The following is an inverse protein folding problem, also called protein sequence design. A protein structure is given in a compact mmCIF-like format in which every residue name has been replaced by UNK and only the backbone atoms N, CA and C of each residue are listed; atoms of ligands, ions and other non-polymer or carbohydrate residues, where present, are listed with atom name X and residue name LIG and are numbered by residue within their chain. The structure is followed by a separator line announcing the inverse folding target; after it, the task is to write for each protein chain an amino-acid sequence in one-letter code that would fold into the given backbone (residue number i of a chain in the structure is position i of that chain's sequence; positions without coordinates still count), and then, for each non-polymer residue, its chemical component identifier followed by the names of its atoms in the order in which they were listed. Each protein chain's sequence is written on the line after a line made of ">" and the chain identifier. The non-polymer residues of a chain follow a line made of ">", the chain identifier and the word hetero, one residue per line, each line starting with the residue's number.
data_IF_272115091607
#
_entry.id   IF_272115091607
#
_cell.length_a   1.000
_cell.length_b   1.000
_cell.length_c   1.000
_cell.angle_alpha   90.00
_cell.angle_beta   90.00
_cell.angle_gamma   90.00
#
_symmetry.space_group_name_H-M   'P 1'
#
loop_
_entity.id
_entity.type
_entity.pdbx_description
1 polymer ?
#
# COMPACT_ATOMS: atom_id res chain seq x y z
N UNK A 1 6.08 -9.02 8.98
CA UNK A 1 5.19 -10.22 8.42
C UNK A 1 4.79 -11.62 9.32
N UNK A 2 4.12 -11.99 8.44
CA UNK A 2 3.79 -13.19 9.54
C UNK A 2 4.64 -14.26 8.93
N UNK A 3 4.64 -15.11 9.80
CA UNK A 3 5.23 -16.37 9.84
C UNK A 3 4.13 -17.66 8.96
N UNK A 4 4.60 -18.90 8.77
CA UNK A 4 3.84 -19.84 8.55
C UNK A 4 2.73 -20.31 9.04
N UNK A 5 2.56 -20.05 10.32
CA UNK A 5 1.44 -20.31 11.37
C UNK A 5 0.88 -19.02 11.40
N UNK A 6 0.88 -18.07 11.75
CA UNK A 6 0.14 -17.19 10.90
C UNK A 6 -0.59 -16.70 10.06
N UNK A 7 0.19 -16.89 9.03
CA UNK A 7 -0.76 -17.43 7.58
C UNK A 7 -1.38 -18.77 7.34
N UNK A 8 -0.96 -19.65 8.04
CA UNK A 8 -2.45 -20.21 7.98
C UNK A 8 -3.21 -20.30 8.53
N UNK A 9 -3.55 -19.77 9.79
CA UNK A 9 -4.59 -19.25 10.44
C UNK A 9 -5.39 -18.52 9.78
N UNK A 10 -4.00 -17.56 8.91
CA UNK A 10 -5.48 -16.32 8.23
C UNK A 10 -6.32 -17.07 7.07
N UNK A 11 -5.41 -17.77 6.52
CA UNK A 11 -6.08 -18.80 5.11
C UNK A 11 -7.09 -19.62 5.96
N UNK A 12 -6.88 -20.65 7.29
CA UNK A 12 -8.17 -21.07 7.28
C UNK A 12 -9.05 -20.64 7.90
N UNK A 13 -9.43 -19.21 8.37
CA UNK A 13 -10.55 -18.35 8.99
C UNK A 13 -11.28 -17.95 7.34
N UNK A 14 -10.30 -17.97 6.53
CA UNK A 14 -10.93 -17.81 4.90
C UNK A 14 -11.43 -18.64 4.45
N UNK A 15 -11.46 -19.75 4.87
CA UNK A 15 -11.77 -21.50 4.33
C UNK A 15 -13.20 -21.61 5.32
N UNK A 16 -12.90 -21.61 6.38
CA UNK A 16 -14.17 -21.83 7.11
C UNK A 16 -15.14 -20.90 7.26
N UNK A 17 -14.92 -19.78 6.49
CA UNK A 17 -15.95 -18.97 6.03
C UNK A 17 -16.91 -19.19 4.70
N UNK A 18 -15.66 -19.54 3.72
CA UNK A 18 -15.86 -20.22 2.40
C UNK A 18 -17.10 -21.65 2.31
N UNK A 19 -16.58 -22.38 3.49
CA UNK A 19 -17.01 -23.81 2.73
C UNK A 19 -18.00 -23.98 4.41
N UNK A 20 -17.73 -23.52 5.55
CA UNK A 20 -18.29 -24.19 6.41
C UNK A 20 -19.65 -23.11 7.15
N UNK A 21 -19.34 -21.73 7.06
CA UNK A 21 -20.33 -20.34 7.43
C UNK A 21 -21.68 -20.60 6.78
N UNK A 22 -21.61 -21.56 5.46
CA UNK A 22 -23.17 -20.83 4.38
C UNK A 22 -23.38 -19.60 4.30
N UNK A 23 -22.15 -18.51 4.27
CA UNK A 23 -22.06 -17.39 4.57
C UNK A 23 -22.69 -17.04 2.66
N UNK A 24 -22.08 -18.27 1.79
CA UNK A 24 -21.79 -18.17 0.55
C UNK A 24 -22.96 -18.81 -0.29
N UNK A 25 -23.80 -19.84 0.13
CA UNK A 25 -25.05 -20.14 -0.63
C UNK A 25 -25.90 -19.04 -0.32
N UNK A 26 -26.07 -17.40 -0.66
CA UNK A 26 -27.16 -16.46 -0.92
C UNK A 26 -26.04 -15.31 -1.51
N UNK A 27 -26.11 -14.87 -2.34
CA UNK A 27 -25.80 -13.49 -2.95
C UNK A 27 -26.43 -12.77 -1.92
N UNK A 28 -25.49 -11.75 -1.42
CA UNK A 28 -26.13 -10.63 -0.49
C UNK A 28 -27.16 -11.25 0.77
N UNK A 29 -26.49 -12.10 1.55
CA UNK A 29 -27.80 -12.14 2.60
C UNK A 29 -28.17 -11.44 3.54
N UNK A 30 -27.85 -10.04 3.17
CA UNK A 30 -28.01 -8.65 4.10
C UNK A 30 -28.95 -8.20 3.56
N UNK A 31 -29.03 -8.51 2.34
CA UNK A 31 -30.26 -7.61 1.42
C UNK A 31 -31.45 -7.73 2.21
N UNK A 32 -32.09 -6.37 1.87
CA UNK A 32 -33.46 -6.02 2.79
C UNK A 32 -33.69 -5.82 4.37
N UNK A 33 -32.21 -6.15 4.92
CA UNK A 33 -32.65 -5.58 6.26
C UNK A 33 -32.54 -4.06 6.63
N UNK A 34 -33.41 -3.67 6.58
CA UNK A 34 -34.00 -2.22 7.16
C UNK A 34 -32.48 -1.46 7.92
N UNK A 35 -31.78 -2.09 8.85
CA UNK A 35 -30.83 -1.15 9.51
C UNK A 35 -29.82 -1.04 8.23
N UNK A 36 -29.11 -2.40 7.20
CA UNK A 36 -28.27 -2.51 6.87
C UNK A 36 -28.10 -1.59 5.21
N UNK A 37 -29.68 -1.60 5.11
CA UNK A 37 -30.25 -1.18 3.84
C UNK A 37 -30.22 0.75 4.18
N UNK A 38 -30.33 1.32 5.37
CA UNK A 38 -30.49 2.57 6.12
C UNK A 38 -28.92 2.74 6.01
N UNK A 39 -28.13 2.21 6.49
CA UNK A 39 -27.04 2.34 6.82
C UNK A 39 -26.20 2.77 5.87
N UNK A 40 -26.37 1.58 4.33
CA UNK A 40 -25.51 1.69 3.05
C UNK A 40 -26.32 3.29 2.38
N UNK A 41 -27.10 3.59 2.64
CA UNK A 41 -28.13 5.02 2.00
C UNK A 41 -27.32 6.40 2.98
N UNK A 42 -26.83 6.00 4.14
CA UNK A 42 -26.68 7.05 4.83
C UNK A 42 -24.70 6.69 4.28
N UNK A 43 -24.39 5.80 4.09
CA UNK A 43 -22.84 5.64 4.09
C UNK A 43 -22.66 6.50 2.69
N UNK A 44 -23.04 5.88 1.59
CA UNK A 44 -23.88 6.60 0.31
C UNK A 44 -23.64 7.85 0.14
N UNK A 45 -24.60 8.67 0.96
CA UNK A 45 -25.10 10.13 0.91
C UNK A 45 -23.88 10.90 1.12
N UNK A 46 -23.28 10.22 2.51
CA UNK A 46 -22.28 11.22 2.91
C UNK A 46 -20.57 10.82 1.97
N UNK A 47 -20.53 10.03 1.41
CA UNK A 47 -19.48 9.56 0.59
C UNK A 47 -19.73 10.74 -0.82
N UNK A 48 -20.91 10.87 -1.47
CA UNK A 48 -20.70 11.66 -2.24
C UNK A 48 -20.61 13.54 -1.82
N UNK A 49 -21.05 13.67 -0.60
CA UNK A 49 -21.58 14.94 -0.05
C UNK A 49 -19.38 14.79 0.20
N UNK A 50 -18.63 14.15 0.57
CA UNK A 50 -17.12 14.30 0.68
C UNK A 50 -16.57 14.32 -0.66
N UNK A 51 -16.97 14.16 -1.89
CA UNK A 51 -16.58 13.73 -3.09
C UNK A 51 -16.88 14.99 -3.43
N UNK A 52 -17.77 15.66 -3.44
CA UNK A 52 -17.97 17.06 -3.90
C UNK A 52 -17.60 17.79 -3.21
N UNK A 53 -17.28 17.78 -1.81
CA UNK A 53 -16.11 18.96 -1.44
C UNK A 53 -14.79 18.48 -2.16
N UNK A 54 -14.40 17.15 -2.61
CA UNK A 54 -12.96 17.19 -3.08
C UNK A 54 -13.11 17.97 -4.64
N UNK A 55 -14.01 17.74 -5.01
CA UNK A 55 -14.45 18.46 -6.45
C UNK A 55 -14.12 19.85 -6.34
N UNK A 56 -14.73 20.55 -5.59
CA UNK A 56 -15.12 22.16 -5.18
C UNK A 56 -13.41 22.36 -4.95
N UNK A 57 -12.61 21.68 -4.21
CA UNK A 57 -11.03 21.94 -3.90
C UNK A 57 -10.23 22.06 -5.20
N UNK A 58 -10.89 21.40 -6.37
CA UNK A 58 -9.84 21.48 -7.97
C UNK A 58 -9.90 20.15 -7.82
N UNK A 59 -10.55 18.96 -7.49
CA UNK A 59 -10.19 17.57 -7.73
C UNK A 59 -9.30 16.81 -6.84
N UNK A 60 -9.04 15.66 -6.81
CA UNK A 60 -7.93 14.97 -5.84
C UNK A 60 -6.50 15.23 -5.99
N UNK A 61 -6.31 15.62 -6.78
CA UNK A 61 -4.61 16.02 -6.89
C UNK A 61 -4.61 17.43 -6.67
N UNK A 62 -5.27 18.55 -5.93
CA UNK A 62 -5.20 19.51 -5.84
C UNK A 62 -5.42 19.79 -4.09
N UNK A 63 -6.50 18.37 -3.66
CA UNK A 63 -6.37 18.11 -2.09
C UNK A 63 -5.59 17.70 -1.92
N UNK A 64 -4.69 17.08 -2.50
CA UNK A 64 -3.76 16.16 -1.88
C UNK A 64 -2.20 17.20 -1.95
N UNK A 65 -2.23 18.09 -2.68
CA UNK A 65 -1.34 19.13 -2.57
C UNK A 65 -1.30 19.86 -1.40
N UNK A 66 -2.50 20.24 -1.04
CA UNK A 66 -3.28 20.95 0.10
C UNK A 66 -2.74 20.47 0.94
N UNK A 67 -2.94 18.96 1.28
CA UNK A 67 -2.56 18.52 2.57
C UNK A 67 -3.87 18.27 3.04
N UNK A 68 -5.18 18.48 2.15
CA UNK A 68 -6.20 18.81 2.78
C UNK A 68 -6.13 16.39 3.56
N UNK A 69 -6.17 15.63 2.71
CA UNK A 69 -6.37 14.61 3.06
C UNK A 69 -6.12 14.04 3.98
N UNK A 70 -4.57 14.42 4.01
CA UNK A 70 -3.59 13.97 5.25
C UNK A 70 -3.96 14.41 6.40
N UNK A 71 -4.40 15.70 6.21
CA UNK A 71 -4.89 16.37 7.44
C UNK A 71 -6.39 15.47 7.86
N UNK A 72 -7.32 14.98 7.57
CA UNK A 72 -8.59 14.88 7.67
C UNK A 72 -8.29 13.02 8.09
N UNK A 73 -6.92 12.50 7.09
CA UNK A 73 -6.44 11.02 7.86
C UNK A 73 -5.88 11.12 9.43
N UNK A 74 -5.02 12.28 9.74
CA UNK A 74 -4.57 12.53 10.53
C UNK A 74 -5.27 12.90 11.96
N UNK A 75 -6.64 13.75 11.85
CA UNK A 75 -7.39 14.19 12.64
C UNK A 75 -7.99 13.22 13.15
N UNK A 76 -8.92 11.94 12.22
CA UNK A 76 -9.42 11.05 12.21
C UNK A 76 -8.81 9.83 13.48
N UNK A 77 -7.33 9.45 13.13
CA UNK A 77 -6.71 8.94 13.74
C UNK A 77 -5.96 9.15 15.30
N UNK A 78 -5.89 10.10 15.06
CA UNK A 78 -5.93 11.66 16.55
C UNK A 78 -6.95 11.05 17.23
N UNK A 79 -8.51 11.57 16.75
CA UNK A 79 -9.19 11.09 17.31
C UNK A 79 -9.85 9.99 17.94
N UNK A 80 -9.30 8.62 17.30
CA UNK A 80 -9.76 7.66 17.44
C UNK A 80 -8.35 6.88 18.72
N UNK A 81 -7.31 7.62 18.75
CA UNK A 81 -6.31 7.76 19.43
C UNK A 81 -6.24 8.29 21.06
N UNK A 82 -7.07 8.99 21.17
CA UNK A 82 -7.73 9.88 22.08
C UNK A 82 -8.71 8.96 23.02
N UNK A 83 -9.68 8.34 21.88
CA UNK A 83 -10.95 8.09 22.30
C UNK A 83 -10.07 6.24 22.89
N UNK A 84 -9.18 5.47 22.32
CA UNK A 84 -8.69 4.36 22.86
C UNK A 84 -7.80 4.78 24.22
N UNK A 85 -7.54 6.41 24.46
CA UNK A 85 -6.37 6.60 25.90
C UNK A 85 -7.16 6.85 26.80
N UNK A 86 -8.38 7.68 26.38
CA UNK A 86 -9.48 7.80 27.24
C UNK A 86 -10.51 6.92 27.75
N UNK A 87 -9.90 5.55 27.41
CA UNK A 87 -10.95 4.39 27.41
C UNK A 87 -12.08 4.48 27.19
N UNK A 88 -13.12 5.48 25.85
CA UNK A 88 -13.82 5.59 25.41
C UNK A 88 -14.47 4.44 24.36
N UNK A 89 -13.02 4.20 23.64
CA UNK A 89 -12.99 2.80 23.03
C UNK A 89 -12.42 1.62 23.63
N UNK A 90 -12.45 0.31 24.02
CA UNK A 90 -12.27 -0.50 24.67
C UNK A 90 -11.65 -1.41 23.73
N UNK A 91 -10.03 -1.92 23.97
CA UNK A 91 -9.65 -2.62 23.20
C UNK A 91 -9.32 -3.33 24.18
N UNK A 92 -9.48 -4.99 23.86
CA UNK A 92 -9.44 -5.68 25.02
C UNK A 92 -7.80 -6.57 24.66
N UNK A 93 -7.40 -6.46 25.54
CA UNK A 93 -5.97 -7.10 25.64
C UNK A 93 -4.63 -5.31 25.48
N UNK A 94 -5.22 -4.84 25.09
CA UNK A 94 -4.59 -3.31 25.16
C UNK A 94 -4.48 -2.18 26.51
N UNK A 95 -6.24 -1.86 26.33
CA UNK A 95 -6.58 -0.71 27.20
C UNK A 95 -7.14 -1.72 28.51
N UNK A 96 -7.75 -2.48 28.33
CA UNK A 96 -8.65 -3.35 29.22
C UNK A 96 -8.52 -4.81 29.21
N UNK A 97 -8.40 -5.55 30.38
CA UNK A 97 -7.99 -6.68 30.31
C UNK A 97 -6.60 -7.22 29.78
N UNK A 98 -5.17 -6.05 30.70
CA UNK A 98 -4.21 -6.81 30.27
C UNK A 98 -4.11 -7.95 30.99
N UNK A 99 -2.87 -8.77 30.02
CA UNK A 99 -1.99 -9.71 30.90
C UNK A 99 -0.94 -9.06 31.34
N UNK A 100 -0.44 -9.44 32.24
CA UNK A 100 1.13 -8.86 32.79
C UNK A 100 1.94 -9.36 32.11
N UNK A 101 2.19 -10.53 31.64
CA UNK A 101 3.14 -11.38 31.13
C UNK A 101 2.84 -12.20 29.47
N UNK A 102 2.85 -11.22 28.89
CA UNK A 102 2.82 -11.52 27.35
C UNK A 102 3.77 -11.59 26.33
N UNK A 103 4.07 -12.43 26.05
CA UNK A 103 5.51 -12.57 25.28
C UNK A 103 4.69 -12.46 24.00
N UNK A 104 5.91 -11.51 23.12
CA UNK A 104 4.97 -11.87 21.73
C UNK A 104 5.45 -12.34 20.85
N UNK A 105 4.17 -13.27 20.42
CA UNK A 105 4.67 -14.25 20.09
C UNK A 105 4.69 -13.94 18.56
N UNK A 106 5.33 -15.32 17.35
CA UNK A 106 5.52 -15.18 15.99
C UNK A 106 5.90 -13.92 14.86
N UNK A 107 7.07 -13.11 15.96
CA UNK A 107 7.73 -12.22 15.03
C UNK A 107 8.88 -12.70 14.01
N UNK A 108 8.07 -12.89 13.04
CA UNK A 108 9.46 -12.35 11.77
C UNK A 108 10.58 -11.86 11.82
N UNK A 109 11.80 -12.25 11.76
CA UNK A 109 12.86 -11.69 11.73
C UNK A 109 13.53 -11.71 10.52
N UNK A 110 13.74 -10.60 9.49
CA UNK A 110 14.18 -10.65 8.38
C UNK A 110 15.92 -11.29 8.95
N UNK A 111 16.80 -12.28 8.03
CA UNK A 111 18.00 -12.56 7.91
C UNK A 111 18.72 -11.72 7.66
N UNK A 112 19.31 -10.91 7.66
CA UNK A 112 21.04 -9.97 7.33
C UNK A 112 21.94 -10.48 6.02
N UNK A 113 21.60 -11.72 6.20
CA UNK A 113 22.42 -12.45 5.14
C UNK A 113 21.56 -12.34 3.76
N UNK A 114 20.54 -12.53 3.98
CA UNK A 114 19.69 -11.59 2.63
C UNK A 114 20.01 -10.45 2.09
N UNK A 115 20.36 -9.85 2.18
CA UNK A 115 20.86 -8.26 1.97
C UNK A 115 22.57 -8.78 0.90
N UNK A 116 23.07 -9.49 1.97
CA UNK A 116 25.04 -10.07 1.22
C UNK A 116 24.42 -11.02 0.03
N UNK A 117 23.50 -11.84 0.57
CA UNK A 117 23.20 -12.79 -1.05
C UNK A 117 22.60 -12.28 -2.09
N UNK A 118 22.11 -10.97 -1.94
CA UNK A 118 21.43 -10.66 -2.56
C UNK A 118 22.32 -9.03 -3.59
N UNK A 119 23.08 -8.58 -2.83
CA UNK A 119 24.29 -8.12 -3.32
C UNK A 119 25.41 -8.82 -4.38
N UNK A 120 25.79 -9.93 -3.83
CA UNK A 120 26.33 -10.74 -4.53
C UNK A 120 25.25 -11.40 -6.05
N UNK A 121 24.31 -11.55 -5.63
CA UNK A 121 23.39 -12.05 -6.82
C UNK A 121 23.34 -11.00 -7.66
N UNK A 122 23.15 -9.80 -7.24
CA UNK A 122 23.38 -8.64 -7.93
C UNK A 122 24.52 -8.08 -9.33
N UNK A 123 25.46 -8.01 -8.68
CA UNK A 123 27.06 -8.59 -8.87
C UNK A 123 26.93 -9.19 -9.76
N UNK A 124 27.30 -10.33 -9.51
CA UNK A 124 27.32 -11.04 -10.56
C UNK A 124 26.32 -11.41 -11.69
N UNK A 125 24.79 -11.15 -11.56
CA UNK A 125 24.35 -10.14 -12.99
C UNK A 125 24.19 -9.61 -13.62
N UNK A 126 25.21 -8.03 -12.98
CA UNK A 126 25.50 -7.16 -13.94
C UNK A 126 26.82 -7.73 -14.58
N UNK A 127 27.48 -8.42 -14.40
CA UNK A 127 28.43 -8.85 -15.06
C UNK A 127 28.54 -9.52 -16.28
N UNK A 128 27.42 -10.93 -16.42
CA UNK A 128 26.84 -11.03 -17.08
C UNK A 128 26.03 -11.07 -18.46
N UNK A 129 25.58 -9.31 -18.00
CA UNK A 129 24.86 -8.74 -19.49
C UNK A 129 25.28 -7.95 -20.33
N UNK A 130 25.00 -7.53 -21.33
CA UNK A 130 25.30 -6.69 -22.42
C UNK A 130 25.09 -5.36 -21.75
N UNK A 131 26.38 -5.13 -21.59
CA UNK A 131 26.45 -3.28 -20.80
C UNK A 131 25.86 -2.26 -22.37
N UNK A 132 26.58 -2.80 -23.51
CA UNK A 132 25.94 -1.85 -24.72
C UNK A 132 24.35 -1.46 -24.46
N UNK A 133 24.00 -2.86 -24.69
CA UNK A 133 22.41 -3.07 -25.20
C UNK A 133 21.79 -2.14 -24.07
N UNK A 134 21.95 -2.50 -22.56
CA UNK A 134 21.83 -2.02 -21.44
C UNK A 134 21.74 -0.35 -21.21
N UNK A 135 23.11 0.26 -21.65
CA UNK A 135 23.22 1.79 -22.02
C UNK A 135 22.29 2.31 -23.14
N UNK A 136 22.22 1.57 -24.39
CA UNK A 136 20.88 1.72 -25.01
C UNK A 136 19.79 2.30 -24.98
N UNK A 137 19.57 1.11 -24.35
CA UNK A 137 17.73 0.87 -23.53
C UNK A 137 17.78 2.15 -22.60
N UNK A 138 18.60 2.23 -22.03
CA UNK A 138 18.73 3.33 -20.59
C UNK A 138 18.57 4.91 -21.07
N UNK A 139 19.30 5.13 -22.44
CA UNK A 139 19.18 6.16 -22.81
C UNK A 139 17.62 6.64 -23.86
N UNK A 140 17.27 5.27 -24.54
CA UNK A 140 15.98 5.49 -25.36
C UNK A 140 14.81 6.01 -23.64
N UNK A 141 14.96 5.29 -22.91
CA UNK A 141 13.96 5.77 -21.28
C UNK A 141 14.20 7.25 -21.25
N UNK A 142 15.67 7.65 -21.05
CA UNK A 142 15.67 8.92 -20.79
C UNK A 142 15.09 10.08 -21.71
N UNK A 143 15.25 9.83 -23.09
CA UNK A 143 14.25 10.35 -24.40
C UNK A 143 13.02 10.06 -23.86
N UNK A 144 12.33 9.09 -23.81
CA UNK A 144 11.12 8.86 -23.83
C UNK A 144 10.76 9.79 -22.72
N UNK A 145 11.05 9.67 -21.18
CA UNK A 145 10.59 10.78 -20.03
C UNK A 145 10.26 12.37 -20.49
N UNK A 146 12.10 12.42 -21.77
CA UNK A 146 11.66 14.14 -21.70
C UNK A 146 10.52 14.43 -22.51
N UNK A 147 10.47 13.46 -23.46
CA UNK A 147 9.20 13.59 -24.98
C UNK A 147 8.03 13.32 -24.60
N UNK A 148 7.91 12.56 -23.46
CA UNK A 148 6.46 12.60 -22.14
C UNK A 148 5.68 11.49 -23.19
N UNK A 149 6.05 10.27 -23.76
CA UNK A 149 6.21 9.31 -24.78
C UNK A 149 5.63 7.97 -23.75
N UNK A 150 4.73 7.18 -24.36
CA UNK A 150 4.33 6.38 -23.35
C UNK A 150 5.70 5.16 -22.61
N UNK A 151 5.85 5.04 -21.34
CA UNK A 151 7.11 4.60 -20.76
C UNK A 151 7.26 3.13 -20.98
N UNK A 152 6.09 2.53 -20.71
CA UNK A 152 5.59 1.29 -20.65
C UNK A 152 6.59 0.50 -21.66
N UNK A 153 6.60 0.95 -22.94
CA UNK A 153 7.70 0.14 -23.84
C UNK A 153 8.69 0.31 -23.78
N UNK A 154 9.65 1.51 -23.54
CA UNK A 154 10.95 1.24 -23.22
C UNK A 154 11.50 1.25 -22.09
N UNK A 155 10.69 0.85 -20.87
CA UNK A 155 10.75 -0.01 -19.57
C UNK A 155 10.85 -1.28 -20.00
N UNK A 156 9.67 -1.80 -21.06
CA UNK A 156 10.01 -3.41 -21.37
C UNK A 156 11.39 -3.49 -22.12
N UNK A 157 11.25 -2.97 -23.24
CA UNK A 157 12.77 -3.31 -23.55
C UNK A 157 13.97 -3.03 -22.72
N UNK A 158 14.14 -1.95 -21.67
CA UNK A 158 15.49 -1.86 -20.84
C UNK A 158 15.29 -3.56 -19.77
N UNK A 159 13.99 -3.89 -19.26
CA UNK A 159 14.08 -5.13 -18.41
C UNK A 159 14.94 -6.42 -19.90
N UNK A 160 14.10 -6.45 -20.83
CA UNK A 160 14.48 -7.49 -21.64
C UNK A 160 16.03 -7.67 -21.90
N UNK A 161 16.34 -6.10 -21.82
CA UNK A 161 18.20 -6.04 -21.91
C UNK A 161 19.00 -6.70 -20.07
N UNK A 162 18.27 -6.57 -19.22
CA UNK A 162 18.32 -7.29 -18.12
C UNK A 162 19.20 -6.15 -17.18
N UNK A 163 18.15 -4.39 -17.30
CA UNK A 163 18.26 -3.70 -16.51
C UNK A 163 17.39 -3.70 -15.62
N UNK A 164 18.48 -3.34 -14.39
CA UNK A 164 17.96 -3.59 -12.90
C UNK A 164 16.68 -2.22 -12.48
N UNK A 165 15.85 -2.50 -11.58
CA UNK A 165 14.84 -1.57 -11.13
C UNK A 165 15.47 -0.59 -10.99
N UNK A 166 16.43 -0.10 -10.22
CA UNK A 166 17.55 1.09 -9.43
C UNK A 166 17.84 1.67 -10.76
N UNK A 167 18.69 1.11 -11.77
CA UNK A 167 18.86 1.55 -13.15
C UNK A 167 17.67 2.20 -13.94
N UNK A 168 16.54 1.45 -13.67
CA UNK A 168 15.83 2.27 -14.52
C UNK A 168 15.19 3.37 -13.83
N UNK A 169 14.74 3.31 -12.56
CA UNK A 169 14.15 4.29 -11.84
C UNK A 169 15.36 5.80 -11.76
N UNK A 170 16.09 5.26 -11.59
CA UNK A 170 17.83 6.44 -11.97
C UNK A 170 17.77 7.43 -12.94
N UNK A 171 16.94 6.80 -14.06
CA UNK A 171 16.96 7.62 -15.18
C UNK A 171 15.42 8.65 -15.22
N UNK A 172 14.43 7.53 -14.94
CA UNK A 172 13.67 8.46 -14.07
C UNK A 172 13.22 9.43 -13.45
N UNK A 173 14.36 9.42 -12.48
CA UNK A 173 14.80 10.64 -10.80
C UNK A 173 15.73 11.28 -11.78
N UNK A 174 16.74 11.54 -12.78
CA UNK A 174 17.24 12.35 -13.08
C UNK A 174 15.83 13.35 -14.12
N UNK A 175 15.23 12.96 -14.88
CA UNK A 175 14.44 13.49 -15.60
C UNK A 175 13.10 14.32 -14.82
N UNK A 176 12.57 13.44 -13.96
CA UNK A 176 11.13 13.86 -13.00
C UNK A 176 11.45 14.53 -11.61
N UNK A 177 13.07 14.89 -11.02
CA UNK A 177 13.12 14.49 -9.50
C UNK A 177 12.62 13.54 -8.55
N UNK A 178 12.54 13.88 -7.59
CA UNK A 178 12.05 13.32 -6.09
C UNK A 178 11.30 13.78 -5.83
N UNK A 179 9.96 13.34 -5.72
CA UNK A 179 8.44 13.95 -4.76
C UNK A 179 8.83 14.09 -3.21
N UNK A 180 8.99 15.24 -2.67
CA UNK A 180 9.08 15.87 -1.34
C UNK A 180 7.36 16.11 -0.86
N UNK A 181 7.45 15.18 0.13
CA UNK A 181 6.09 15.95 0.62
C UNK A 181 6.20 17.11 1.70
N UNK A 182 4.96 17.88 1.38
CA UNK A 182 5.26 18.93 2.23
C UNK A 182 5.31 18.65 3.63
N UNK A 183 6.12 18.80 4.35
CA UNK A 183 6.43 18.78 5.71
C UNK A 183 4.68 19.56 6.40
N UNK A 184 4.11 18.60 6.97
CA UNK A 184 2.79 18.97 7.64
C UNK A 184 3.35 19.58 8.81
N UNK A 185 3.11 21.11 8.69
CA UNK A 185 2.97 21.38 10.51
C UNK A 185 1.40 21.11 11.45
#
# INVERSE_FOLDING_TARGET
>A
LPTEEAQRIAVRTQQIIAYESGVTDSADPLAGSYYVEWLTNELEKRAWEYLHRIEDMGGAVAAIESGFIQREIQEASWAYQRAVDEAKKTIVGVNRFQLEDEEPQMIFKVDPETERAQIKKLQAFKKQRDDAAVRAALKRLDKACRDRENLLYPIVEAVKVYTTLGEICGVMRNVFGDYRAPTAV
#
